data_IF_081749758360
#
_entry.id   IF_081749758360
#
_cell.length_a   1.000
_cell.length_b   1.000
_cell.length_c   1.000
_cell.angle_alpha   90.00
_cell.angle_beta   90.00
_cell.angle_gamma   90.00
#
_symmetry.space_group_name_H-M   'P 1'
#
loop_
_entity.id
_entity.type
_entity.pdbx_description
1 polymer ?
#
# COMPACT_ATOMS: atom_id res chain seq x y z
N UNK A 1 -29.03 -27.01 -0.43
CA UNK A 1 -31.09 -27.29 -0.33
C UNK A 1 -30.99 -26.72 0.94
N UNK A 2 -32.86 -26.49 0.94
CA UNK A 2 -33.26 -26.20 2.03
C UNK A 2 -32.52 -24.78 2.38
N UNK A 3 -33.66 -23.76 3.20
CA UNK A 3 -34.74 -23.44 3.00
C UNK A 3 -35.01 -22.30 3.74
N UNK A 4 -36.42 -21.26 2.98
CA UNK A 4 -36.82 -20.13 3.32
C UNK A 4 -37.62 -19.96 4.46
N UNK A 5 -37.50 -18.94 4.97
CA UNK A 5 -39.03 -18.21 5.92
C UNK A 5 -39.16 -16.86 5.94
N UNK A 6 -39.77 -16.43 5.72
CA UNK A 6 -40.27 -15.36 5.33
C UNK A 6 -42.01 -14.86 6.20
N UNK A 7 -41.54 -14.13 7.50
CA UNK A 7 -43.30 -13.31 7.85
C UNK A 7 -43.60 -12.68 7.57
N UNK A 8 -44.90 -11.94 7.49
CA UNK A 8 -45.50 -10.87 6.72
C UNK A 8 -46.94 -10.21 7.83
N UNK A 9 -46.85 -9.12 8.44
CA UNK A 9 -47.90 -9.24 9.26
C UNK A 9 -48.37 -7.99 9.13
N UNK A 10 -49.69 -7.60 8.47
CA UNK A 10 -50.21 -6.47 8.76
C UNK A 10 -51.79 -6.95 9.47
N UNK A 11 -52.31 -6.19 10.36
CA UNK A 11 -52.43 -4.55 10.46
C UNK A 11 -53.74 -4.16 11.96
N UNK A 12 -53.73 -3.64 12.53
CA UNK A 12 -54.41 -2.51 12.24
C UNK A 12 -54.55 -1.44 13.72
N UNK A 13 -55.35 -0.49 13.89
CA UNK A 13 -54.59 0.73 14.60
C UNK A 13 -55.26 0.72 15.61
N UNK A 14 -55.00 1.89 16.55
CA UNK A 14 -55.21 2.26 17.91
C UNK A 14 -55.03 3.72 17.49
N UNK A 15 -56.20 4.56 18.33
CA UNK A 15 -56.72 6.18 18.16
C UNK A 15 -55.50 6.83 19.17
N UNK A 16 -55.20 7.99 19.25
CA UNK A 16 -54.36 9.11 20.00
C UNK A 16 -55.27 9.04 21.31
N UNK A 17 -54.27 9.63 22.29
CA UNK A 17 -54.05 9.92 23.71
C UNK A 17 -53.39 11.61 23.53
N UNK A 18 -53.64 12.88 24.29
CA UNK A 18 -53.16 13.88 24.02
C UNK A 18 -51.98 14.27 24.08
N UNK A 19 -51.61 15.53 22.97
CA UNK A 19 -50.50 16.54 23.48
C UNK A 19 -49.87 16.56 24.60
N UNK A 20 -47.98 16.68 24.29
CA UNK A 20 -47.31 17.07 25.02
C UNK A 20 -46.90 17.87 23.70
N UNK A 21 -47.14 19.06 23.99
CA UNK A 21 -46.53 20.05 23.18
C UNK A 21 -44.35 20.40 23.77
N UNK A 22 -44.35 19.78 22.78
CA UNK A 22 -42.43 20.08 22.61
C UNK A 22 -42.06 20.81 22.09
N UNK A 23 -41.52 22.31 21.72
CA UNK A 23 -41.23 23.41 21.37
C UNK A 23 -39.96 23.27 21.25
N UNK A 24 -39.73 22.80 20.03
CA UNK A 24 -38.49 22.49 19.29
C UNK A 24 -37.70 23.61 19.23
N UNK A 25 -36.83 24.34 19.77
CA UNK A 25 -36.70 25.99 19.27
C UNK A 25 -35.35 25.31 17.75
N UNK A 26 -36.47 26.22 16.67
CA UNK A 26 -35.19 26.11 15.56
C UNK A 26 -33.79 26.22 15.27
N UNK A 27 -32.88 26.09 16.12
CA UNK A 27 -31.47 26.09 15.83
C UNK A 27 -31.51 26.26 14.39
N UNK A 28 -30.80 26.55 13.22
CA UNK A 28 -30.99 26.23 11.95
C UNK A 28 -30.71 24.64 11.16
N UNK A 29 -30.99 24.48 10.76
CA UNK A 29 -30.54 22.52 10.09
C UNK A 29 -29.14 22.99 9.50
N UNK A 30 -28.42 22.71 10.59
CA UNK A 30 -26.90 21.95 10.07
C UNK A 30 -27.13 20.51 9.32
N UNK A 31 -26.87 20.24 8.21
CA UNK A 31 -27.03 18.72 8.34
C UNK A 31 -26.07 17.94 9.08
N UNK A 32 -26.92 16.85 9.06
CA UNK A 32 -26.32 15.48 10.16
C UNK A 32 -25.14 15.95 10.56
N UNK A 33 -24.09 15.58 10.90
CA UNK A 33 -22.61 15.48 10.52
C UNK A 33 -22.05 13.97 10.59
N UNK A 34 -22.01 14.46 9.18
CA UNK A 34 -21.41 12.86 8.58
C UNK A 34 -20.21 12.37 8.54
N UNK A 35 -20.13 11.04 9.10
CA UNK A 35 -18.93 10.75 9.29
C UNK A 35 -17.75 10.29 7.73
N UNK A 36 -18.42 10.35 6.79
CA UNK A 36 -17.76 9.79 5.76
C UNK A 36 -18.50 10.69 4.65
N UNK A 37 -17.71 11.49 3.86
CA UNK A 37 -17.52 12.34 3.05
C UNK A 37 -16.52 11.99 1.50
N UNK A 38 -16.13 10.69 1.84
CA UNK A 38 -15.28 10.69 0.62
C UNK A 38 -15.64 10.24 -0.66
N UNK A 39 -15.32 10.96 -1.57
CA UNK A 39 -15.79 10.54 -2.90
C UNK A 39 -16.15 9.68 -3.70
N UNK A 40 -14.97 8.46 -2.96
CA UNK A 40 -15.39 7.59 -3.90
C UNK A 40 -16.73 6.46 -2.58
N UNK A 41 -17.29 7.17 -2.01
CA UNK A 41 -18.55 6.73 -1.34
C UNK A 41 -19.90 7.56 -2.17
N UNK A 42 -19.04 8.91 -2.26
CA UNK A 42 -19.70 10.00 -2.62
C UNK A 42 -19.90 10.51 -3.74
N UNK A 43 -19.98 9.59 -4.85
CA UNK A 43 -18.94 10.19 -6.00
C UNK A 43 -19.41 11.57 -6.92
N UNK A 44 -18.11 12.11 -7.24
CA UNK A 44 -18.13 13.71 -7.99
C UNK A 44 -19.17 13.74 -8.87
N UNK A 45 -19.21 13.19 -9.78
CA UNK A 45 -20.46 13.27 -10.94
C UNK A 45 -21.96 13.01 -10.43
N UNK A 46 -22.21 13.25 -9.19
CA UNK A 46 -23.50 13.37 -8.74
C UNK A 46 -23.50 14.17 -7.69
N UNK A 47 -22.51 15.02 -7.56
CA UNK A 47 -22.53 16.46 -6.77
C UNK A 47 -21.74 17.74 -7.46
N UNK A 48 -22.86 18.25 -7.55
CA UNK A 48 -23.17 19.75 -8.77
C UNK A 48 -21.82 20.61 -8.64
N UNK A 49 -21.13 20.20 -7.49
CA UNK A 49 -20.02 20.99 -7.53
C UNK A 49 -18.68 20.67 -8.20
N UNK A 50 -18.49 19.29 -8.92
CA UNK A 50 -17.36 18.59 -9.43
C UNK A 50 -17.83 18.27 -11.07
N UNK A 51 -18.97 19.12 -12.15
CA UNK A 51 -19.26 19.20 -13.10
C UNK A 51 -18.54 18.98 -14.86
N UNK A 52 -16.85 18.39 -14.06
CA UNK A 52 -15.77 18.30 -15.11
C UNK A 52 -14.48 18.45 -14.79
N UNK A 53 -13.71 17.68 -15.10
CA UNK A 53 -12.14 17.52 -15.27
C UNK A 53 -11.74 16.23 -15.42
N UNK A 54 -10.24 16.04 -16.50
CA UNK A 54 -9.86 14.93 -16.41
C UNK A 54 -8.56 14.97 -15.67
N UNK A 55 -7.85 13.52 -15.89
CA UNK A 55 -6.88 12.93 -14.80
C UNK A 55 -6.36 11.70 -15.99
N UNK A 56 -4.81 11.68 -15.79
CA UNK A 56 -3.88 9.74 -16.35
C UNK A 56 -2.19 9.91 -15.81
N UNK A 57 -1.91 9.18 -15.75
CA UNK A 57 -1.80 7.51 -16.08
C UNK A 57 -0.88 6.54 -14.91
N UNK A 58 0.64 6.84 -15.38
CA UNK A 58 1.33 6.46 -14.98
C UNK A 58 1.90 4.43 -14.15
N UNK A 59 2.69 4.07 -14.17
CA UNK A 59 3.19 2.75 -13.46
C UNK A 59 4.02 2.63 -12.29
N UNK A 60 4.89 1.85 -11.86
CA UNK A 60 6.13 1.36 -11.10
C UNK A 60 6.98 0.53 -11.19
N UNK A 61 7.15 -0.65 -11.98
CA UNK A 61 8.05 -1.69 -11.76
C UNK A 61 9.38 -0.96 -12.85
N UNK A 62 10.15 -0.28 -12.77
CA UNK A 62 11.04 0.39 -13.44
C UNK A 62 12.44 0.44 -14.15
N UNK A 63 13.34 -0.11 -13.10
CA UNK A 63 15.14 0.02 -13.55
C UNK A 63 15.14 -0.99 -14.60
N UNK A 64 14.56 -2.50 -15.02
CA UNK A 64 14.63 -3.14 -15.47
C UNK A 64 14.17 -2.98 -17.17
N UNK A 65 12.89 -1.79 -16.81
CA UNK A 65 12.61 -1.91 -18.54
C UNK A 65 13.28 -0.20 -19.19
N UNK A 66 14.11 0.24 -18.16
CA UNK A 66 14.90 1.16 -18.25
C UNK A 66 16.22 0.57 -19.44
N UNK A 67 16.48 -0.44 -18.55
CA UNK A 67 17.88 -0.89 -19.45
C UNK A 67 17.35 -2.09 -20.07
N UNK A 68 16.38 -2.66 -20.51
CA UNK A 68 16.23 -3.59 -21.47
C UNK A 68 15.63 -2.51 -22.97
N UNK A 69 14.95 -0.76 -22.39
CA UNK A 69 14.90 -0.11 -23.32
C UNK A 69 16.39 0.11 -23.69
N UNK A 70 17.41 0.56 -23.37
CA UNK A 70 18.67 0.88 -23.76
C UNK A 70 19.42 0.03 -24.58
N UNK A 71 19.17 -1.43 -24.22
CA UNK A 71 19.85 -2.45 -24.95
C UNK A 71 19.41 -2.79 -26.41
N UNK A 72 17.92 -2.10 -26.46
CA UNK A 72 17.04 -2.75 -27.43
C UNK A 72 17.29 -1.44 -28.29
N UNK A 73 17.54 -0.01 -27.80
CA UNK A 73 17.55 1.20 -28.58
C UNK A 73 16.43 1.44 -29.05
N UNK A 74 15.52 1.48 -27.96
CA UNK A 74 13.92 2.10 -28.00
C UNK A 74 13.73 3.00 -27.03
N UNK A 75 13.46 4.00 -27.48
CA UNK A 75 12.78 5.17 -26.32
C UNK A 75 11.55 4.44 -25.49
N UNK A 76 11.37 4.19 -23.99
CA UNK A 76 9.95 4.15 -23.26
C UNK A 76 10.08 4.83 -22.16
N UNK A 77 9.65 5.85 -22.03
CA UNK A 77 9.32 6.69 -20.91
C UNK A 77 8.67 5.74 -19.79
N UNK A 78 8.91 5.99 -18.82
CA UNK A 78 8.98 5.47 -17.72
C UNK A 78 8.79 6.09 -16.37
N UNK A 79 7.44 6.72 -15.60
CA UNK A 79 7.17 7.11 -14.60
C UNK A 79 6.63 6.28 -13.02
N UNK A 80 7.15 6.31 -12.17
CA UNK A 80 6.86 6.17 -10.93
C UNK A 80 6.13 6.87 -9.96
N UNK A 81 4.89 6.49 -9.29
CA UNK A 81 4.30 7.26 -8.44
C UNK A 81 4.33 6.91 -7.16
N UNK A 82 4.59 7.64 -5.96
CA UNK A 82 5.06 7.34 -4.59
C UNK A 82 3.97 7.92 -3.81
N UNK A 83 3.04 7.40 -2.85
CA UNK A 83 2.62 8.39 -1.99
C UNK A 83 3.25 9.04 -1.16
N UNK A 84 4.31 8.08 -0.22
CA UNK A 84 5.66 8.84 0.83
C UNK A 84 5.51 10.43 0.22
N UNK A 85 6.47 11.13 1.09
CA UNK A 85 6.88 12.21 1.16
C UNK A 85 8.38 11.80 0.39
N UNK A 86 8.94 10.96 0.17
CA UNK A 86 10.22 10.75 -0.09
C UNK A 86 10.32 9.32 -0.19
N UNK A 87 10.89 9.04 -1.70
CA UNK A 87 10.86 6.93 -1.72
C UNK A 87 11.90 6.70 -0.49
N UNK A 88 10.63 6.20 -0.47
CA UNK A 88 11.56 4.68 1.43
C UNK A 88 10.36 4.97 2.11
N UNK A 89 10.20 6.64 2.69
CA UNK A 89 9.49 6.96 3.79
C UNK A 89 8.39 5.87 3.97
N UNK A 90 7.12 5.02 3.05
CA UNK A 90 6.11 4.61 3.77
C UNK A 90 7.01 3.18 3.76
N UNK A 91 8.12 2.61 3.70
CA UNK A 91 8.45 1.26 4.00
C UNK A 91 9.04 0.76 5.37
N UNK A 92 7.75 -0.05 5.60
CA UNK A 92 8.18 -0.99 7.24
C UNK A 92 8.15 -2.31 7.06
N UNK A 93 9.33 -3.29 7.39
CA UNK A 93 10.09 -4.40 7.64
C UNK A 93 11.03 -4.44 8.53
N UNK A 94 11.50 -5.78 8.62
CA UNK A 94 12.51 -6.57 9.40
C UNK A 94 13.87 -6.37 8.54
N UNK A 95 13.43 -6.90 7.36
CA UNK A 95 14.22 -6.87 6.58
C UNK A 95 15.23 -7.77 6.30
N UNK A 96 15.74 -8.97 6.57
CA UNK A 96 16.38 -9.93 6.24
C UNK A 96 16.41 -10.48 4.86
N UNK A 97 17.05 -9.55 4.00
CA UNK A 97 17.34 -10.03 2.24
C UNK A 97 18.26 -11.19 1.97
N UNK A 98 17.69 -11.94 0.64
CA UNK A 98 18.47 -12.58 -0.03
C UNK A 98 18.95 -11.72 -1.02
N UNK A 99 20.09 -11.99 -1.59
CA UNK A 99 20.62 -10.88 -2.94
C UNK A 99 20.27 -11.12 -3.92
N UNK A 100 20.17 -12.30 -4.99
CA UNK A 100 19.95 -12.63 -5.84
C UNK A 100 19.35 -12.10 -6.79
N UNK A 101 18.28 -11.24 -6.57
CA UNK A 101 17.32 -10.34 -7.29
C UNK A 101 17.82 -9.06 -7.69
N UNK A 102 19.18 -8.69 -6.78
CA UNK A 102 19.84 -7.48 -6.75
C UNK A 102 20.74 -7.53 -7.31
N UNK A 103 21.48 -8.94 -7.35
CA UNK A 103 22.67 -9.20 -7.59
C UNK A 103 22.09 -9.56 -9.53
N UNK A 104 21.04 -9.72 -9.93
CA UNK A 104 20.33 -9.89 -10.99
C UNK A 104 19.91 -8.66 -11.50
N UNK A 105 19.67 -7.89 -10.89
CA UNK A 105 19.09 -6.20 -11.05
C UNK A 105 20.17 -5.25 -11.47
N UNK A 106 21.46 -5.37 -10.29
CA UNK A 106 22.53 -4.48 -10.35
C UNK A 106 23.34 -4.96 -9.97
N UNK A 107 24.45 -6.27 -10.75
CA UNK A 107 25.85 -6.94 -10.30
C UNK A 107 26.43 -6.51 -9.67
N UNK A 108 26.89 -5.02 -9.51
CA UNK A 108 27.57 -4.02 -9.39
C UNK A 108 27.43 -3.29 -8.02
N UNK A 109 25.83 -3.61 -7.41
CA UNK A 109 25.62 -2.79 -6.40
C UNK A 109 26.42 -2.59 -5.45
N UNK A 110 27.34 -3.37 -4.75
CA UNK A 110 28.55 -3.48 -3.67
C UNK A 110 29.50 -2.17 -3.98
N UNK A 111 29.86 -2.00 -5.41
CA UNK A 111 30.55 -0.99 -5.92
C UNK A 111 30.08 0.36 -6.00
N UNK A 112 28.58 0.86 -5.93
CA UNK A 112 27.74 1.40 -5.92
C UNK A 112 26.87 1.84 -4.38
N UNK A 113 28.10 1.05 -4.21
CA UNK A 113 27.17 1.51 -2.36
C UNK A 113 25.80 1.14 -1.64
N UNK A 114 25.30 0.45 -2.62
CA UNK A 114 24.30 -0.22 -1.52
C UNK A 114 23.97 -0.38 -0.22
N UNK A 115 22.79 -0.19 0.61
CA UNK A 115 23.36 -0.48 1.79
C UNK A 115 23.31 -1.22 2.96
N UNK A 116 23.62 -2.40 2.18
CA UNK A 116 23.76 -3.95 2.55
C UNK A 116 25.11 -4.23 3.24
N UNK A 117 24.98 -3.40 4.34
CA UNK A 117 26.57 -3.89 5.17
C UNK A 117 26.62 -4.62 6.40
N UNK A 118 25.59 -5.28 6.70
CA UNK A 118 25.65 -5.83 7.57
C UNK A 118 25.17 -7.57 7.14
N UNK A 119 26.09 -8.52 7.05
CA UNK A 119 25.84 -9.85 6.41
C UNK A 119 25.34 -10.66 7.84
N UNK A 120 24.42 -11.57 7.30
CA UNK A 120 23.88 -12.42 8.70
C UNK A 120 24.95 -13.31 9.03
N UNK A 121 25.58 -13.47 10.03
CA UNK A 121 26.07 -14.44 10.95
C UNK A 121 26.09 -15.54 11.44
N UNK A 122 24.92 -15.57 12.01
CA UNK A 122 24.51 -16.09 13.28
C UNK A 122 23.02 -16.05 13.09
N UNK A 123 21.89 -16.98 12.98
CA UNK A 123 20.42 -17.57 13.45
C UNK A 123 20.23 -18.10 14.60
N UNK A 124 19.49 -17.71 15.36
CA UNK A 124 18.54 -18.13 16.90
C UNK A 124 17.29 -18.06 16.45
N UNK A 125 15.98 -19.33 16.97
CA UNK A 125 15.06 -19.71 17.26
C UNK A 125 15.12 -20.01 18.72
N UNK A 126 13.90 -18.92 19.44
CA UNK A 126 13.14 -19.52 20.47
C UNK A 126 12.02 -19.78 20.86
N UNK A 127 11.04 -20.77 21.22
CA UNK A 127 9.84 -21.07 21.37
C UNK A 127 10.30 -20.53 23.12
N UNK A 128 9.19 -19.70 23.40
CA UNK A 128 8.68 -18.92 24.49
C UNK A 128 8.00 -19.19 25.75
N UNK A 129 8.09 -19.70 26.47
CA UNK A 129 6.69 -19.77 27.88
C UNK A 129 7.02 -17.77 28.17
N UNK A 130 6.06 -18.06 29.38
CA UNK A 130 5.99 -16.77 30.23
C UNK A 130 6.84 -16.32 30.86
N UNK A 131 7.91 -17.74 31.32
CA UNK A 131 8.99 -17.35 32.26
C UNK A 131 10.02 -18.16 31.82
N UNK A 132 9.98 -18.74 30.44
CA UNK A 132 11.68 -19.08 29.50
C UNK A 132 11.73 -19.55 28.43
N UNK A 133 12.82 -19.02 27.70
CA UNK A 133 12.86 -19.74 26.38
C UNK A 133 13.96 -20.80 25.86
N UNK A 134 13.34 -21.87 24.81
CA UNK A 134 13.58 -23.06 24.86
C UNK A 134 14.33 -22.77 23.34
N UNK A 135 15.77 -22.91 22.87
CA UNK A 135 16.39 -22.75 22.14
C UNK A 135 16.07 -23.87 21.07
N UNK A 136 15.79 -24.05 19.64
CA UNK A 136 15.41 -24.49 19.08
C UNK A 136 16.74 -24.20 17.82
N UNK A 137 17.55 -25.65 17.30
CA UNK A 137 18.51 -25.47 16.45
C UNK A 137 17.94 -25.28 15.36
N UNK A 138 18.38 -24.49 14.33
CA UNK A 138 17.97 -24.48 12.78
C UNK A 138 19.20 -24.80 11.89
N UNK A 139 19.08 -26.00 11.52
CA UNK A 139 20.35 -27.08 10.60
C UNK A 139 19.70 -26.26 9.17
N UNK A 140 20.98 -26.30 8.38
CA UNK A 140 21.09 -25.72 6.99
C UNK A 140 19.98 -26.88 6.32
N UNK A 141 19.26 -25.86 5.54
CA UNK A 141 18.18 -26.77 5.01
C UNK A 141 16.48 -25.96 5.41
N UNK A 142 16.51 -25.52 6.27
CA UNK A 142 15.03 -25.11 7.16
C UNK A 142 15.08 -23.51 6.10
N UNK A 143 13.85 -22.94 6.12
CA UNK A 143 13.34 -21.68 5.70
C UNK A 143 14.43 -20.64 6.31
N UNK A 144 14.45 -20.73 7.57
CA UNK A 144 15.22 -20.24 8.65
C UNK A 144 16.55 -19.74 8.57
N UNK A 145 17.02 -20.25 8.02
CA UNK A 145 18.67 -20.51 7.50
C UNK A 145 18.92 -19.42 7.03
N UNK A 146 19.55 -17.97 7.22
CA UNK A 146 19.58 -17.03 7.05
C UNK A 146 21.18 -17.02 6.36
N UNK A 147 22.55 -17.26 6.25
CA UNK A 147 23.63 -17.78 6.04
C UNK A 147 23.49 -17.38 4.56
N UNK A 148 24.42 -16.28 4.30
CA UNK A 148 24.61 -15.61 3.01
C UNK A 148 23.30 -14.37 2.76
N UNK A 149 22.05 -14.03 3.70
CA UNK A 149 21.92 -12.74 3.37
C UNK A 149 22.04 -11.75 4.08
N UNK A 150 21.47 -10.35 3.95
CA UNK A 150 21.78 -9.33 5.08
C UNK A 150 20.52 -9.07 5.78
N UNK A 151 21.36 -7.92 6.68
CA UNK A 151 20.05 -7.37 7.68
C UNK A 151 20.45 -5.85 6.84
N UNK A 152 18.86 -5.17 6.83
CA UNK A 152 18.70 -4.05 6.86
C UNK A 152 17.99 -3.35 6.91
N UNK A 153 18.09 -1.79 6.39
CA UNK A 153 16.73 -0.64 6.80
C UNK A 153 16.32 -0.81 5.12
N UNK A 154 15.43 -1.64 4.89
CA UNK A 154 14.71 -1.48 3.52
C UNK A 154 13.99 -0.17 3.17
N UNK A 155 14.21 1.00 3.85
CA UNK A 155 13.78 2.25 3.50
C UNK A 155 14.90 2.69 2.97
N UNK A 156 16.07 2.59 3.40
CA UNK A 156 17.04 3.29 3.14
C UNK A 156 17.52 2.30 1.94
N UNK A 157 17.16 1.26 1.57
CA UNK A 157 17.06 0.42 0.35
C UNK A 157 16.64 1.08 -0.86
N UNK A 158 15.50 1.03 -0.54
CA UNK A 158 14.48 1.34 -1.18
C UNK A 158 14.35 3.04 -2.09
N UNK A 159 14.90 3.65 -0.86
CA UNK A 159 15.80 5.35 -1.27
C UNK A 159 16.93 5.35 -2.43
N UNK A 160 17.75 3.78 -2.00
CA UNK A 160 19.16 3.66 -2.67
C UNK A 160 18.91 3.47 -4.38
N UNK A 161 17.66 2.34 -4.20
CA UNK A 161 17.20 2.19 -5.80
C UNK A 161 16.65 3.03 -6.53
N UNK A 162 15.79 3.90 -5.39
CA UNK A 162 15.27 5.04 -5.97
C UNK A 162 16.38 6.11 -6.75
N UNK A 163 17.07 6.30 -6.47
CA UNK A 163 18.70 6.88 -7.21
C UNK A 163 19.10 6.50 -8.02
N UNK A 164 18.98 4.94 -8.62
CA UNK A 164 19.45 3.96 -9.27
C UNK A 164 18.41 4.39 -10.15
N UNK A 165 17.04 3.95 -10.28
CA UNK A 165 16.14 4.04 -11.10
C UNK A 165 16.38 5.60 -11.93
N UNK A 166 16.17 6.67 -11.32
CA UNK A 166 16.38 7.89 -11.34
C UNK A 166 17.99 8.48 -12.58
N UNK A 167 19.17 7.82 -12.18
CA UNK A 167 20.48 7.50 -13.33
C UNK A 167 19.87 7.09 -14.02
N UNK A 168 19.00 6.06 -14.44
CA UNK A 168 18.73 5.34 -15.47
C UNK A 168 17.49 5.96 -16.12
N UNK A 169 16.91 7.16 -15.73
CA UNK A 169 16.47 8.27 -16.68
C UNK A 169 14.98 7.66 -15.94
N UNK A 170 14.63 7.08 -15.37
CA UNK A 170 13.19 6.99 -14.80
C UNK A 170 12.44 8.17 -14.08
N UNK A 171 11.30 8.87 -14.09
CA UNK A 171 10.38 9.97 -13.83
C UNK A 171 10.20 9.63 -12.44
N UNK A 172 10.95 9.89 -11.17
CA UNK A 172 10.08 9.85 -9.73
C UNK A 172 8.82 10.67 -9.49
N UNK A 173 7.95 10.12 -8.88
CA UNK A 173 7.21 11.37 -8.45
C UNK A 173 6.35 11.16 -7.07
N UNK A 174 7.81 11.32 -6.09
CA UNK A 174 7.13 11.10 -4.40
C UNK A 174 5.94 12.35 -4.66
N UNK A 175 5.61 12.08 -3.01
CA UNK A 175 4.08 12.58 -2.65
C UNK A 175 3.18 12.74 -3.49
N UNK A 176 3.21 11.56 -4.29
CA UNK A 176 1.76 11.88 -5.42
C UNK A 176 1.27 9.96 -5.18
N UNK A 177 -0.01 10.18 -4.72
CA UNK A 177 -1.06 9.08 -4.08
C UNK A 177 -1.74 8.73 -5.66
N UNK A 178 -1.63 7.66 -6.42
CA UNK A 178 -2.47 6.95 -7.09
C UNK A 178 -3.88 6.88 -6.38
N UNK A 179 -5.09 7.59 -7.22
CA UNK A 179 -6.41 7.40 -6.35
C UNK A 179 -7.11 7.14 -6.89
N UNK A 180 -7.24 6.78 -8.16
CA UNK A 180 -8.30 6.39 -9.19
C UNK A 180 -7.88 5.48 -10.28
N UNK A 181 -8.01 4.76 -10.95
CA UNK A 181 -7.83 3.88 -12.40
C UNK A 181 -8.84 4.11 -13.55
N UNK A 182 -8.18 4.24 -14.38
CA UNK A 182 -8.94 4.87 -15.74
C UNK A 182 -8.80 4.08 -16.68
N UNK A 183 -9.77 3.63 -17.36
CA UNK A 183 -10.01 2.56 -18.40
C UNK A 183 -10.32 3.86 -19.54
N UNK A 184 -10.19 3.08 -20.62
CA UNK A 184 -10.54 3.00 -21.67
C UNK A 184 -11.83 2.27 -21.95
N UNK A 185 -13.11 2.69 -23.46
CA UNK A 185 -14.13 2.46 -23.69
C UNK A 185 -14.48 0.72 -23.90
N UNK A 186 -13.31 0.13 -24.22
CA UNK A 186 -13.00 -1.06 -24.32
C UNK A 186 -13.08 -2.19 -23.20
N UNK A 187 -13.15 -1.14 -21.95
CA UNK A 187 -12.39 -1.81 -20.30
C UNK A 187 -11.25 -2.65 -20.20
N UNK A 188 -10.41 -1.75 -20.66
CA UNK A 188 -8.53 -1.91 -20.65
C UNK A 188 -7.93 -0.88 -19.61
N UNK A 189 -7.13 -0.78 -19.16
CA UNK A 189 -6.45 -0.07 -18.44
C UNK A 189 -5.41 0.94 -19.61
N UNK A 190 -6.25 2.20 -19.17
CA UNK A 190 -5.74 3.78 -19.83
C UNK A 190 -4.82 4.16 -18.55
N UNK A 191 -4.86 3.75 -17.79
CA UNK A 191 -3.94 4.67 -16.41
C UNK A 191 -4.54 4.56 -15.45
N UNK A 192 -4.21 5.95 -14.22
CA UNK A 192 -3.95 6.32 -12.59
C UNK A 192 -4.60 7.07 -13.18
N UNK A 193 -5.55 8.07 -12.03
CA UNK A 193 -5.11 9.45 -11.43
C UNK A 193 -4.96 9.35 -10.12
N UNK A 194 -4.35 10.76 -10.25
CA UNK A 194 -3.34 10.95 -8.82
C UNK A 194 -4.74 11.84 -7.45
N UNK A 195 -4.37 11.45 -6.86
CA UNK A 195 -5.19 12.00 -5.73
C UNK A 195 -5.76 14.06 -5.97
N UNK A 196 -6.94 14.03 -5.82
CA UNK A 196 -7.07 15.55 -5.68
C UNK A 196 -6.61 16.29 -4.73
N UNK A 197 -6.86 17.29 -4.98
CA UNK A 197 -6.38 18.32 -3.59
C UNK A 197 -6.83 19.72 -3.02
N UNK A 198 -6.83 20.32 -1.92
CA UNK A 198 -8.05 21.43 -1.93
C UNK A 198 -9.67 20.69 -1.24
N UNK A 199 -9.64 19.38 -0.96
CA UNK A 199 -11.13 19.14 -0.54
C UNK A 199 -11.08 19.58 1.65
N UNK A 200 -12.64 20.16 1.28
CA UNK A 200 -12.77 20.08 2.79
C UNK A 200 -13.25 19.17 3.18
N UNK A 201 -13.27 18.84 4.66
CA UNK A 201 -14.15 17.63 5.67
C UNK A 201 -14.88 17.08 5.18
N UNK A 202 -16.17 18.01 4.92
CA UNK A 202 -17.46 17.82 4.53
C UNK A 202 -17.83 17.79 3.10
N UNK A 203 -16.75 17.18 1.88
CA UNK A 203 -16.28 17.01 0.51
C UNK A 203 -16.75 18.56 -0.05
N UNK A 204 -16.76 19.27 0.48
CA UNK A 204 -16.95 20.29 -0.46
C UNK A 204 -15.45 21.01 -1.14
N UNK A 205 -15.11 21.05 -2.55
CA UNK A 205 -13.79 21.92 -2.98
C UNK A 205 -13.48 23.34 -2.06
N UNK A 206 -12.67 23.66 -1.94
CA UNK A 206 -11.87 24.99 -1.21
C UNK A 206 -11.71 25.63 -2.78
N UNK A 207 -11.27 27.09 -2.17
CA UNK A 207 -10.68 27.91 -3.22
C UNK A 207 -9.17 27.53 -3.78
N UNK A 208 -8.67 26.65 -2.76
CA UNK A 208 -6.96 26.12 -3.39
C UNK A 208 -7.56 24.87 -3.96
N UNK A 209 -8.44 24.15 -4.28
CA UNK A 209 -9.30 22.77 -4.78
C UNK A 209 -7.97 22.33 -6.47
N UNK A 210 -7.54 21.69 -6.37
CA UNK A 210 -6.67 21.47 -8.06
C UNK A 210 -7.32 19.28 -7.78
N UNK A 211 -7.16 19.49 -9.17
CA UNK A 211 -7.76 17.80 -9.64
C UNK A 211 -5.98 16.98 -9.68
N UNK A 212 -5.89 16.04 -9.96
CA UNK A 212 -4.88 15.10 -10.06
C UNK A 212 -4.46 15.11 -11.32
N UNK A 213 -3.48 14.45 -11.69
CA UNK A 213 -2.54 15.05 -13.35
C UNK A 213 -3.20 14.21 -13.86
N UNK A 214 -2.87 14.75 -15.29
CA UNK A 214 -3.13 13.99 -16.79
C UNK A 214 -2.66 13.96 -17.64
N UNK A 215 -1.14 13.13 -18.20
CA UNK A 215 -0.37 12.31 -19.06
C UNK A 215 -0.70 10.21 -19.02
N UNK A 216 -0.39 9.85 -20.14
CA UNK A 216 -0.23 8.58 -20.49
C UNK A 216 -0.13 7.62 -20.44
N UNK A 217 -0.36 6.56 -20.55
CA UNK A 217 0.30 5.09 -20.94
C UNK A 217 -0.03 4.19 -21.28
N UNK A 218 0.71 2.99 -22.10
CA UNK A 218 -0.18 2.06 -22.41
C UNK A 218 0.02 0.66 -21.95
N UNK A 219 0.53 0.44 -20.45
CA UNK A 219 0.77 -0.67 -19.64
C UNK A 219 1.06 0.47 -17.95
N UNK A 220 0.12 -0.19 -17.20
CA UNK A 220 0.15 0.11 -15.56
C UNK A 220 0.17 -0.73 -14.80
N UNK A 221 1.75 -0.84 -14.29
CA UNK A 221 2.25 -1.62 -13.48
C UNK A 221 1.32 -1.34 -12.08
N UNK A 222 1.06 -2.16 -11.06
CA UNK A 222 0.43 -2.03 -9.87
C UNK A 222 1.36 -2.72 -8.69
N UNK A 223 2.09 -1.73 -8.32
CA UNK A 223 2.50 -2.28 -6.87
C UNK A 223 2.98 -1.67 -6.02
N UNK A 224 1.50 -1.47 -5.17
CA UNK A 224 0.83 -0.94 -3.97
C UNK A 224 1.57 -1.89 -2.40
N UNK A 225 1.68 -2.79 -2.64
CA UNK A 225 2.34 -3.74 -1.88
C UNK A 225 1.41 -4.24 -1.12
N UNK A 226 1.45 -4.62 0.20
CA UNK A 226 0.26 -5.33 0.83
C UNK A 226 -1.45 -5.17 1.07
N UNK A 227 -2.12 -5.41 0.43
CA UNK A 227 -3.71 -4.80 0.40
C UNK A 227 -3.76 -3.64 -0.52
N UNK A 228 -3.06 -3.26 -1.48
CA UNK A 228 -3.16 -2.35 -2.33
C UNK A 228 -4.45 -1.99 -2.42
N UNK A 229 -5.20 -0.82 -2.39
CA UNK A 229 -6.55 -0.34 -2.65
C UNK A 229 -7.05 -0.34 -4.31
N UNK A 230 -5.92 -0.12 -4.85
CA UNK A 230 -6.27 -0.21 -6.61
C UNK A 230 -6.60 -1.29 -6.77
N UNK A 231 -5.82 -2.35 -6.56
CA UNK A 231 -5.33 -3.68 -6.62
C UNK A 231 -6.86 -4.49 -6.30
N UNK A 232 -7.30 -4.14 -5.46
CA UNK A 232 -8.48 -4.37 -5.21
C UNK A 232 -9.70 -4.18 -5.77
N UNK A 233 -9.38 -2.98 -6.07
CA UNK A 233 -10.57 -2.91 -7.49
C UNK A 233 -10.42 -3.97 -8.21
N UNK A 234 -8.94 -3.99 -9.26
CA UNK A 234 -8.85 -4.57 -10.06
C UNK A 234 -9.40 -6.30 -10.01
N UNK A 235 -9.02 -6.69 -8.54
CA UNK A 235 -9.48 -8.41 -8.93
C UNK A 235 -10.45 -8.34 -8.38
N UNK A 236 -11.76 -7.36 -8.17
CA UNK A 236 -12.99 -7.19 -8.19
C UNK A 236 -13.75 -7.15 -9.88
N UNK A 237 -13.04 -5.91 -10.35
CA UNK A 237 -12.99 -6.13 -11.45
C UNK A 237 -13.49 -7.27 -12.54
N UNK A 238 -11.94 -7.49 -12.94
CA UNK A 238 -11.57 -8.35 -13.82
C UNK A 238 -11.35 -10.04 -13.46
N UNK A 239 -11.84 -10.24 -12.34
CA UNK A 239 -12.01 -11.65 -11.53
C UNK A 239 -10.78 -12.07 -11.43
N UNK A 240 -9.44 -11.65 -10.83
CA UNK A 240 -8.72 -12.08 -11.08
C UNK A 240 -8.09 -12.92 -10.08
N UNK A 241 -9.25 -13.32 -9.01
CA UNK A 241 -9.31 -14.33 -8.28
C UNK A 241 -10.15 -15.93 -8.04
N UNK A 242 -10.37 -15.86 -9.40
CA UNK A 242 -11.75 -16.74 -9.46
C UNK A 242 -11.14 -18.20 -9.00
N UNK A 243 -10.04 -18.54 -9.90
CA UNK A 243 -9.74 -19.91 -9.65
C UNK A 243 -8.73 -19.55 -8.33
N UNK A 244 -8.26 -18.89 -6.96
CA UNK A 244 -7.73 -19.02 -6.14
C UNK A 244 -8.07 -18.37 -4.92
N UNK A 245 -7.23 -18.98 -3.91
CA UNK A 245 -7.81 -18.80 -2.47
C UNK A 245 -8.03 -17.80 -2.16
N UNK A 246 -8.60 -16.75 -1.30
CA UNK A 246 -8.65 -15.31 -0.51
C UNK A 246 -7.32 -15.42 -0.17
N UNK A 247 -6.53 -14.07 0.16
CA UNK A 247 -5.15 -13.93 0.95
C UNK A 247 -5.72 -13.82 2.02
N UNK A 248 -4.63 -14.60 3.10
CA UNK A 248 -4.26 -14.16 3.93
C UNK A 248 -3.62 -13.48 4.82
N UNK A 249 -3.34 -12.63 5.66
CA UNK A 249 -2.77 -11.78 5.86
C UNK A 249 -2.17 -11.55 7.94
N UNK A 250 -0.73 -10.94 7.87
CA UNK A 250 -0.40 -11.17 9.52
C UNK A 250 -0.38 -9.50 9.77
N UNK A 251 -0.51 -9.12 10.66
CA UNK A 251 -0.12 -7.47 11.29
C UNK A 251 1.30 -7.36 11.66
N UNK A 252 2.30 -6.42 11.17
CA UNK A 252 3.67 -6.43 11.82
C UNK A 252 3.68 -4.99 12.48
N UNK A 253 4.31 -5.14 13.82
CA UNK A 253 4.65 -4.24 14.32
C UNK A 253 6.40 -4.19 14.19
N UNK A 254 6.82 -2.98 14.29
CA UNK A 254 8.04 -2.75 14.50
C UNK A 254 8.59 -1.36 14.89
N UNK A 255 9.86 -1.50 15.79
CA UNK A 255 10.24 -0.35 16.70
C UNK A 255 12.04 -0.46 15.97
N UNK A 256 12.55 0.38 16.38
CA UNK A 256 14.00 0.59 16.19
C UNK A 256 14.85 1.15 17.74
N UNK A 257 15.50 0.47 18.03
CA UNK A 257 16.11 0.91 19.64
C UNK A 257 17.12 0.76 19.52
N UNK A 258 17.69 2.06 20.02
CA UNK A 258 19.71 2.09 20.04
C UNK A 258 20.40 1.18 21.55
N UNK A 259 20.83 0.63 21.50
CA UNK A 259 21.53 -0.24 22.42
C UNK A 259 22.75 -0.26 23.03
N UNK A 260 23.01 -0.87 24.29
CA UNK A 260 24.52 -0.97 24.57
C UNK A 260 25.63 -1.73 23.71
N UNK A 261 26.10 -1.03 23.22
CA UNK A 261 27.11 -1.44 22.66
C UNK A 261 27.68 -3.06 22.77
N UNK A 262 27.75 -3.33 24.93
CA UNK A 262 27.74 -4.66 25.01
C UNK A 262 27.08 -5.65 25.03
N UNK A 263 26.07 -5.33 24.88
CA UNK A 263 24.60 -6.26 24.47
C UNK A 263 24.60 -6.87 23.07
N UNK A 264 25.18 -5.75 22.01
CA UNK A 264 25.33 -5.72 20.48
C UNK A 264 25.86 -6.83 19.58
N UNK A 265 25.10 -7.61 18.51
CA UNK A 265 25.72 -8.92 18.01
C UNK A 265 25.16 -8.60 16.97
N UNK A 266 26.63 -7.58 15.93
CA UNK A 266 26.33 -7.77 14.43
C UNK A 266 26.22 -8.85 13.67
N UNK A 267 24.85 -8.92 12.66
CA UNK A 267 24.95 -9.71 11.96
C UNK A 267 23.83 -11.17 13.14
N UNK A 268 23.38 -10.74 14.17
CA UNK A 268 22.52 -11.93 14.59
C UNK A 268 20.97 -11.61 14.17
N UNK A 269 20.35 -12.75 14.08
CA UNK A 269 18.96 -12.71 14.09
C UNK A 269 18.13 -13.72 14.99
N UNK A 270 17.36 -12.85 15.18
CA UNK A 270 16.52 -13.95 16.63
C UNK A 270 14.94 -13.59 16.37
N UNK A 271 14.67 -14.80 16.26
CA UNK A 271 13.00 -15.43 16.26
C UNK A 271 12.52 -15.70 17.04
N UNK A 272 11.19 -15.37 17.57
CA UNK A 272 10.20 -16.42 18.30
C UNK A 272 8.79 -17.15 17.96
N UNK A 273 8.92 -17.49 18.97
CA UNK A 273 7.10 -18.28 19.02
C UNK A 273 6.75 -18.71 20.18
N UNK A 274 5.30 -18.94 20.70
CA UNK A 274 4.93 -18.95 21.63
C UNK A 274 4.23 -17.76 22.43
N UNK A 275 4.73 -18.17 23.63
CA UNK A 275 4.26 -16.39 24.57
C UNK A 275 4.48 -15.11 23.92
N UNK A 276 3.75 -14.48 23.95
CA UNK A 276 2.26 -14.26 24.80
C UNK A 276 1.37 -14.30 23.49
N UNK A 277 1.44 -14.95 22.48
CA UNK A 277 0.57 -15.59 21.36
C UNK A 277 -0.12 -17.01 21.73
#
# INVERSE_FOLDING_TARGET
MSSTLRLCLQSFPIKRISSMRWSSTTTSAGSPRRLTTHYTIHPRDKDERWKGTNMNSIAKTAIQLKQLSKSKKREVRVCVIEKASTIGAHILSGACIETRALDELIHDWKIKGAPLNNPIVKDQFYFLTENSAMSIPIPKGLPMYNHGNHIVSLGKLVTWLGQQAESVGVELYPATAASEILFHDDGSIKGLGTNDVGIAKDGSPKCSFARGMELHAKCTIFAEGCHGHLTKQLCKRFNLRKDSTPQTYGIGLKEIWEVDKRKHQPGLVVHTAGWPL
#
